data_IF_165643024740
#
_entry.id   IF_165643024740
#
_cell.length_a   1.000
_cell.length_b   1.000
_cell.length_c   1.000
_cell.angle_alpha   90.00
_cell.angle_beta   90.00
_cell.angle_gamma   90.00
#
_symmetry.space_group_name_H-M   'P 1'
#
loop_
_entity.id
_entity.type
_entity.pdbx_description
1 polymer ?
#
# COMPACT_ATOMS: atom_id res chain seq x y z
N UNK A 1 18.61 36.95 7.44
CA UNK A 1 17.79 36.26 6.58
C UNK A 1 16.70 35.82 7.22
N UNK A 2 16.21 35.80 8.49
CA UNK A 2 14.31 35.55 8.89
C UNK A 2 14.15 36.14 9.31
N UNK A 3 14.24 37.73 8.49
CA UNK A 3 13.52 38.54 8.89
C UNK A 3 12.10 38.61 7.03
N UNK A 4 12.89 37.51 6.12
CA UNK A 4 12.18 37.61 4.81
C UNK A 4 10.68 36.76 5.29
N UNK A 5 9.48 37.17 4.64
CA UNK A 5 8.26 37.26 4.55
C UNK A 5 7.68 35.79 4.10
N UNK A 6 8.81 35.28 2.71
CA UNK A 6 9.21 33.75 2.81
C UNK A 6 9.31 32.95 3.59
N UNK A 7 10.66 33.28 4.49
CA UNK A 7 11.25 32.56 5.46
C UNK A 7 9.71 32.35 6.84
N UNK A 8 9.13 33.33 7.05
CA UNK A 8 8.52 33.38 8.32
C UNK A 8 7.18 32.41 7.71
N UNK A 9 6.78 32.09 6.31
CA UNK A 9 5.76 31.54 6.34
C UNK A 9 6.17 29.91 5.80
N UNK A 10 7.22 29.47 5.53
CA UNK A 10 7.67 28.38 6.01
C UNK A 10 7.69 27.94 7.14
N UNK A 11 8.04 28.60 8.06
CA UNK A 11 7.95 28.14 9.70
C UNK A 11 6.81 27.83 10.09
N UNK A 12 5.80 28.48 9.69
CA UNK A 12 4.16 28.57 10.01
C UNK A 12 3.62 27.02 9.53
N UNK A 13 4.17 26.81 8.36
CA UNK A 13 3.80 25.44 7.62
C UNK A 13 4.32 24.21 8.41
N UNK A 14 3.96 23.34 8.63
CA UNK A 14 4.24 21.70 9.61
C UNK A 14 4.22 20.78 7.93
N UNK A 15 4.90 20.89 7.50
CA UNK A 15 4.58 19.50 6.25
C UNK A 15 4.18 18.36 6.64
N UNK A 16 3.14 17.68 6.01
CA UNK A 16 3.54 16.34 6.14
C UNK A 16 3.74 15.35 5.49
N UNK A 17 5.09 14.75 5.87
CA UNK A 17 6.41 13.86 5.40
C UNK A 17 6.41 12.81 5.52
N UNK A 18 7.21 12.26 5.41
CA UNK A 18 7.49 10.48 5.71
C UNK A 18 7.81 10.27 7.15
N UNK A 19 8.44 11.20 7.63
CA UNK A 19 8.37 11.18 9.15
C UNK A 19 7.34 11.17 10.02
N UNK A 20 6.40 12.48 9.26
CA UNK A 20 5.19 12.67 9.91
C UNK A 20 3.98 11.59 9.42
N UNK A 21 4.20 10.72 8.70
CA UNK A 21 3.58 9.43 8.16
C UNK A 21 3.69 8.40 9.65
N UNK A 22 5.33 8.08 9.11
CA UNK A 22 5.55 7.14 10.17
C UNK A 22 4.86 7.29 11.65
N UNK A 23 5.04 9.45 12.31
CA UNK A 23 5.13 8.90 13.39
C UNK A 23 3.51 9.19 13.82
N UNK A 24 2.68 9.32 12.51
CA UNK A 24 1.43 8.85 12.75
C UNK A 24 0.51 7.57 13.22
N UNK A 25 1.37 6.67 12.76
CA UNK A 25 1.46 5.34 12.52
C UNK A 25 1.70 4.75 14.44
N UNK A 26 2.91 5.40 14.45
CA UNK A 26 3.02 5.47 15.74
C UNK A 26 1.80 6.42 17.04
N UNK A 27 1.44 7.26 16.85
CA UNK A 27 0.62 7.97 17.52
C UNK A 27 -0.63 6.85 17.40
N UNK A 28 -1.34 6.61 16.27
CA UNK A 28 -2.36 5.44 16.04
C UNK A 28 -2.13 4.65 17.16
N UNK A 29 -1.38 3.70 17.21
CA UNK A 29 -0.62 2.53 18.22
C UNK A 29 -1.08 3.23 19.42
N UNK A 30 -0.22 4.33 19.94
CA UNK A 30 -0.71 4.62 21.23
C UNK A 30 -1.34 4.74 21.78
N UNK A 31 -3.01 5.30 20.91
CA UNK A 31 -4.39 5.69 21.07
C UNK A 31 -5.00 4.21 20.93
N UNK A 32 -5.23 3.34 20.33
CA UNK A 32 -5.55 2.02 20.17
C UNK A 32 -5.15 1.04 20.76
N UNK A 33 -3.49 1.11 21.19
CA UNK A 33 -3.31 0.00 21.68
C UNK A 33 -2.61 -1.06 20.94
N UNK A 34 -3.22 -1.21 19.15
CA UNK A 34 -2.98 -2.08 18.58
C UNK A 34 -1.09 -2.09 18.11
N UNK A 35 -0.36 -2.87 18.07
CA UNK A 35 0.85 -3.67 17.77
C UNK A 35 1.07 -2.96 16.69
N UNK A 36 2.33 -3.04 15.90
CA UNK A 36 2.57 -3.04 14.45
C UNK A 36 2.72 -3.95 13.60
N UNK A 37 2.86 -5.04 14.69
CA UNK A 37 2.49 -6.48 13.45
C UNK A 37 1.01 -6.94 13.26
N UNK A 38 0.00 -6.13 14.15
CA UNK A 38 -1.34 -5.75 13.84
C UNK A 38 -1.27 -4.54 13.10
N UNK A 39 -0.60 -4.42 12.29
CA UNK A 39 -0.84 -3.19 11.62
C UNK A 39 -0.53 -3.70 9.60
N UNK A 40 -1.63 -3.38 9.11
CA UNK A 40 -1.59 -3.00 7.53
C UNK A 40 -1.23 -1.21 7.10
N UNK A 41 -0.14 -1.19 6.25
CA UNK A 41 -0.03 0.12 5.72
C UNK A 41 0.30 -0.21 4.38
N UNK A 42 -0.91 0.62 3.43
CA UNK A 42 -0.97 0.87 2.15
C UNK A 42 -0.28 2.21 1.68
N UNK A 43 0.94 2.50 0.72
CA UNK A 43 1.30 3.35 0.41
C UNK A 43 1.84 3.47 -1.40
N UNK A 44 1.81 4.77 -1.80
CA UNK A 44 2.51 4.80 -3.16
C UNK A 44 3.64 5.60 -3.77
N UNK A 45 4.36 6.05 -2.73
CA UNK A 45 4.75 7.46 -2.91
C UNK A 45 6.15 6.90 -2.29
N UNK A 46 7.31 7.91 -2.59
CA UNK A 46 8.67 8.39 -1.56
C UNK A 46 7.96 8.37 -0.17
N UNK A 47 7.08 9.56 0.32
CA UNK A 47 6.53 9.82 1.07
C UNK A 47 5.83 8.68 2.39
N UNK A 48 5.76 7.30 1.90
CA UNK A 48 5.58 6.28 2.54
C UNK A 48 6.41 5.39 2.94
N UNK A 49 7.97 6.04 2.48
CA UNK A 49 8.84 4.93 2.93
C UNK A 49 9.06 4.85 3.96
N UNK A 50 9.38 5.49 5.39
CA UNK A 50 9.31 5.79 6.53
C UNK A 50 8.36 4.67 7.35
N UNK A 51 7.11 4.66 6.55
CA UNK A 51 5.88 4.27 7.48
C UNK A 51 6.14 3.09 6.73
N UNK A 52 6.63 2.16 5.77
CA UNK A 52 7.01 1.10 5.49
C UNK A 52 7.82 0.78 6.03
N UNK A 53 8.96 1.07 6.49
CA UNK A 53 9.58 0.68 6.77
C UNK A 53 9.85 0.49 8.56
N UNK A 54 9.31 1.21 9.01
CA UNK A 54 8.53 0.98 10.60
C UNK A 54 8.06 0.20 10.68
N UNK A 55 6.37 -0.14 9.61
CA UNK A 55 5.72 -1.31 10.12
C UNK A 55 6.04 -2.21 9.42
N UNK A 56 7.00 -2.87 8.93
CA UNK A 56 7.68 -4.05 8.17
C UNK A 56 8.69 -4.40 9.06
N UNK A 57 9.43 -3.38 9.92
CA UNK A 57 10.31 -4.19 11.08
C UNK A 57 9.33 -4.22 12.22
N UNK A 58 8.07 -3.79 12.66
CA UNK A 58 7.17 -4.05 13.62
C UNK A 58 6.75 -5.43 13.24
N UNK A 59 7.01 -5.81 12.18
CA UNK A 59 6.20 -7.47 11.80
C UNK A 59 4.78 -7.39 11.36
N UNK A 60 4.40 -6.09 10.75
CA UNK A 60 2.78 -5.57 10.40
C UNK A 60 3.28 -6.02 9.16
N UNK A 61 2.12 -5.77 8.21
CA UNK A 61 2.03 -5.92 6.53
C UNK A 61 2.32 -4.60 6.04
N UNK A 62 3.04 -4.46 4.57
CA UNK A 62 3.17 -3.35 3.88
C UNK A 62 2.86 -3.82 2.19
N UNK A 63 2.15 -2.57 1.72
CA UNK A 63 1.80 -3.05 0.34
C UNK A 63 1.51 -1.40 -0.30
N UNK A 64 2.42 -1.60 -1.66
CA UNK A 64 2.11 -0.88 -3.02
C UNK A 64 1.35 -0.78 -3.60
N UNK A 65 0.49 0.30 -3.42
CA UNK A 65 -0.33 0.04 -4.55
C UNK A 65 -0.32 1.41 -5.64
N UNK A 66 -0.31 1.09 -6.99
CA UNK A 66 0.52 1.69 -7.78
C UNK A 66 1.47 2.62 -7.84
N UNK A 67 2.67 2.11 -6.76
CA UNK A 67 3.47 2.68 -6.09
C UNK A 67 4.63 2.65 -7.41
N UNK A 68 5.51 4.15 -7.11
CA UNK A 68 6.68 4.26 -7.54
C UNK A 68 7.81 3.60 -7.17
N UNK A 69 9.31 4.03 -7.66
CA UNK A 69 10.26 2.95 -7.36
C UNK A 69 10.45 2.71 -5.62
N UNK A 70 10.52 3.83 -5.18
CA UNK A 70 10.20 4.10 -3.31
C UNK A 70 9.52 3.55 -2.98
N UNK A 71 8.04 3.17 -3.28
CA UNK A 71 7.17 2.61 -2.43
C UNK A 71 7.44 1.24 -2.70
N UNK A 72 7.65 0.72 -4.20
CA UNK A 72 8.09 -0.89 -4.53
C UNK A 72 9.14 -1.42 -3.71
N UNK A 73 10.57 -0.28 -3.54
CA UNK A 73 11.71 -0.88 -3.04
C UNK A 73 11.37 -1.28 -1.48
N UNK A 74 10.20 -0.40 -0.78
CA UNK A 74 9.99 -0.40 0.64
C UNK A 74 8.94 -1.39 0.92
N UNK A 75 8.11 -1.70 0.42
CA UNK A 75 7.04 -2.14 0.40
C UNK A 75 7.45 -3.74 0.65
N UNK A 76 6.50 -4.94 1.00
CA UNK A 76 6.09 -6.51 0.94
C UNK A 76 5.61 -7.00 -0.47
N UNK A 77 4.72 -6.09 -0.70
CA UNK A 77 3.93 -6.68 -1.90
C UNK A 77 3.70 -5.39 -2.96
N UNK A 78 3.69 -5.76 -4.02
CA UNK A 78 2.88 -4.65 -4.66
C UNK A 78 1.46 -4.84 -5.09
N UNK A 79 0.85 -4.36 -4.83
CA UNK A 79 -0.34 -4.23 -6.11
C UNK A 79 -0.37 -3.19 -7.49
N UNK A 80 -1.20 -4.02 -8.21
CA UNK A 80 -1.04 -3.26 -9.41
C UNK A 80 -2.78 -3.15 -10.03
N UNK A 81 -3.39 -2.52 -9.89
CA UNK A 81 -4.80 -2.45 -10.34
C UNK A 81 -5.17 -0.89 -10.73
N UNK A 82 -6.29 -0.93 -11.96
CA UNK A 82 -6.83 0.26 -11.85
C UNK A 82 -8.08 0.38 -11.01
N UNK A 83 -8.48 -0.70 -10.01
CA UNK A 83 -9.29 -0.34 -9.28
C UNK A 83 -9.19 -0.85 -7.56
N UNK A 84 -9.37 0.09 -6.44
CA UNK A 84 -8.97 -0.25 -5.47
C UNK A 84 -10.07 -1.24 -4.30
N UNK A 85 -10.61 -2.05 -5.04
CA UNK A 85 -11.57 -2.81 -4.72
C UNK A 85 -10.38 -4.02 -4.26
N UNK A 86 -9.65 -4.65 -4.58
CA UNK A 86 -8.76 -5.49 -4.13
C UNK A 86 -8.26 -4.76 -2.87
N UNK A 87 -7.95 -3.78 -2.57
CA UNK A 87 -7.08 -3.21 -1.73
C UNK A 87 -8.15 -3.29 -0.28
N UNK A 88 -9.39 -3.34 -0.33
CA UNK A 88 -10.63 -3.32 0.15
C UNK A 88 -10.91 -5.47 0.98
N UNK A 89 -10.29 -6.07 -0.25
CA UNK A 89 -10.51 -7.82 -0.03
C UNK A 89 -8.81 -7.88 0.87
N UNK A 90 -7.75 -7.54 0.37
CA UNK A 90 -6.70 -7.64 1.26
C UNK A 90 -6.73 -7.11 2.96
N UNK A 91 -7.48 -6.33 2.84
CA UNK A 91 -7.68 -5.33 3.95
C UNK A 91 -8.72 -6.08 5.38
N UNK A 92 -9.65 -6.84 4.71
CA UNK A 92 -10.56 -7.95 5.05
C UNK A 92 -10.16 -8.46 6.01
N UNK A 93 -9.37 -9.56 4.84
CA UNK A 93 -8.46 -10.46 4.79
C UNK A 93 -7.60 -10.33 6.19
N UNK A 94 -6.83 -8.96 6.19
CA UNK A 94 -5.72 -8.59 7.23
C UNK A 94 -6.51 -9.10 8.54
N UNK A 95 -7.72 -8.09 8.42
CA UNK A 95 -8.70 -8.13 9.91
C UNK A 95 -9.03 -9.48 10.29
N UNK A 96 -9.64 -10.19 9.59
CA UNK A 96 -10.10 -11.60 10.02
C UNK A 96 -8.57 -12.56 10.32
N UNK A 97 -7.65 -12.79 9.76
CA UNK A 97 -6.65 -13.98 9.86
C UNK A 97 -5.19 -12.93 10.02
N UNK A 98 -5.14 -11.60 10.09
CA UNK A 98 -3.75 -11.38 10.60
C UNK A 98 -3.14 -11.34 8.89
N UNK A 99 -1.97 -11.26 9.34
CA UNK A 99 -0.42 -11.14 8.22
C UNK A 99 -0.39 -12.09 7.84
N UNK A 100 -0.66 -13.02 8.40
CA UNK A 100 -0.35 -14.71 7.45
C UNK A 100 -1.31 -15.38 6.60
N UNK A 101 -2.48 -14.98 6.96
CA UNK A 101 -3.37 -15.17 5.89
C UNK A 101 -3.67 -14.39 4.81
N UNK A 102 -3.21 -13.12 4.61
CA UNK A 102 -2.83 -12.22 3.65
C UNK A 102 -2.34 -12.78 2.68
N UNK A 103 -0.76 -13.13 3.36
CA UNK A 103 0.10 -14.12 2.69
C UNK A 103 -0.05 -15.17 1.87
N UNK A 104 -0.83 -15.98 2.96
CA UNK A 104 -1.36 -17.00 2.14
C UNK A 104 -2.28 -17.17 0.53
N UNK A 105 -3.09 -16.27 0.93
CA UNK A 105 -4.01 -15.76 -0.09
C UNK A 105 -3.54 -14.71 -1.53
N UNK A 106 -2.11 -13.73 -0.75
CA UNK A 106 -1.31 -13.35 -2.10
C UNK A 106 -0.50 -13.81 -2.85
N UNK A 107 0.18 -15.05 -1.94
CA UNK A 107 0.98 -15.68 -2.44
C UNK A 107 0.88 -16.52 -3.78
N UNK A 108 -0.74 -16.84 -3.41
CA UNK A 108 -1.27 -18.13 -4.07
C UNK A 108 -2.27 -17.29 -5.05
N UNK A 109 -2.16 -16.26 -5.28
CA UNK A 109 -3.33 -15.05 -6.19
C UNK A 109 -4.19 -15.56 -7.23
N UNK A 110 -5.16 -16.15 -7.00
CA UNK A 110 -6.55 -17.00 -7.86
C UNK A 110 -7.48 -16.59 -7.79
N UNK A 111 -8.39 -16.67 -8.65
CA UNK A 111 -10.11 -16.22 -7.94
C UNK A 111 -10.48 -17.71 -7.63
N UNK A 112 -9.70 -19.23 -7.64
CA UNK A 112 -10.55 -20.16 -6.55
C UNK A 112 -9.56 -19.82 -5.48
N UNK A 113 -8.70 -19.48 -5.18
CA UNK A 113 -8.47 -19.27 -3.93
C UNK A 113 -8.90 -18.33 -3.20
N UNK A 114 -9.57 -17.05 -3.87
CA UNK A 114 -10.35 -16.13 -2.92
C UNK A 114 -11.71 -16.83 -2.33
N UNK A 115 -12.56 -17.38 -3.84
CA UNK A 115 -13.42 -17.78 -3.42
C UNK A 115 -13.26 -19.08 -2.19
N UNK A 116 -12.12 -19.74 -2.01
CA UNK A 116 -11.98 -20.98 -0.95
C UNK A 116 -11.93 -20.07 0.14
N UNK A 117 -11.18 -19.15 0.45
CA UNK A 117 -10.52 -18.45 1.48
C UNK A 117 -11.86 -18.16 2.68
N UNK A 118 -12.61 -18.22 2.28
CA UNK A 118 -13.75 -18.13 3.18
C UNK A 118 -13.74 -16.87 4.18
N UNK A 119 -13.00 -16.08 4.23
CA UNK A 119 -12.62 -15.13 4.39
C UNK A 119 -13.00 -13.04 4.06
N UNK A 120 -13.20 -13.62 2.98
CA UNK A 120 -14.03 -11.98 2.46
C UNK A 120 -15.56 -12.18 2.31
N UNK A 121 -16.20 -11.26 2.36
CA UNK A 121 -18.01 -10.82 2.58
C UNK A 121 -18.19 -11.21 1.20
N UNK A 122 -19.42 -12.02 1.28
CA UNK A 122 -19.88 -12.30 0.11
C UNK A 122 -19.95 -11.07 -1.30
N UNK A 123 -20.76 -9.70 -0.48
CA UNK A 123 -21.18 -8.73 -0.87
C UNK A 123 -19.65 -8.06 -1.78
N UNK A 124 -18.64 -8.13 -0.61
CA UNK A 124 -17.47 -7.89 -1.55
C UNK A 124 -16.84 -8.75 -2.17
N UNK A 125 -16.96 -10.02 -2.78
CA UNK A 125 -16.36 -11.11 -3.82
C UNK A 125 -16.92 -10.61 -4.92
N UNK A 126 -18.06 -10.68 -4.68
CA UNK A 126 -19.38 -9.93 -6.10
C UNK A 126 -19.20 -8.92 -6.42
N UNK A 127 -18.51 -7.74 -5.97
CA UNK A 127 -18.18 -6.25 -6.14
C UNK A 127 -16.30 -6.44 -6.74
N UNK A 128 -15.52 -7.80 -6.16
CA UNK A 128 -14.72 -7.86 -6.48
C UNK A 128 -14.65 -8.58 -8.05
N UNK A 129 -15.37 -9.72 -8.24
CA UNK A 129 -15.17 -10.45 -9.75
C UNK A 129 -16.37 -9.46 -10.71
N UNK A 130 -17.35 -8.31 -10.44
CA UNK A 130 -17.81 -7.79 -11.11
C UNK A 130 -16.63 -6.62 -12.00
N UNK A 131 -15.64 -6.13 -10.94
CA UNK A 131 -14.40 -4.85 -11.15
C UNK A 131 -13.63 -6.11 -12.22
N UNK A 132 -13.06 -6.97 -11.45
CA UNK A 132 -12.31 -8.15 -12.22
C UNK A 132 -12.61 -9.46 -12.72
N UNK A 133 -13.78 -8.77 -14.13
CA UNK A 133 -14.45 -10.31 -14.17
C UNK A 133 -13.31 -10.83 -15.82
N UNK A 134 -12.60 -9.82 -15.95
CA UNK A 134 -11.47 -11.21 -17.09
C UNK A 134 -10.04 -11.16 -16.28
N UNK A 135 -9.34 -10.65 -16.01
CA UNK A 135 -8.12 -10.66 -15.36
C UNK A 135 -7.96 -10.00 -14.18
N UNK A 136 -7.24 -10.72 -13.69
CA UNK A 136 -7.08 -10.27 -11.87
C UNK A 136 -6.24 -9.66 -11.91
N UNK A 137 -6.25 -8.15 -11.04
CA UNK A 137 -5.33 -7.19 -10.39
C UNK A 137 -3.79 -8.29 -10.34
N UNK A 138 -2.72 -7.30 -10.21
CA UNK A 138 -1.52 -8.20 -9.69
C UNK A 138 -1.37 -7.77 -8.36
N UNK A 139 -1.34 -8.62 -7.92
CA UNK A 139 -0.99 -8.68 -6.05
C UNK A 139 0.43 -9.93 -6.08
N UNK A 140 1.40 -9.46 -6.03
CA UNK A 140 2.59 -9.75 -5.63
C UNK A 140 3.79 -9.50 -4.65
N UNK A 141 4.44 -10.62 -3.95
CA UNK A 141 5.59 -10.27 -3.00
C UNK A 141 6.75 -9.79 -3.90
N UNK A 142 7.00 -8.75 -2.98
CA UNK A 142 8.26 -7.65 -3.89
C UNK A 142 9.70 -8.93 -3.21
N UNK A 143 10.67 -8.72 -4.37
CA UNK A 143 11.72 -9.36 -4.38
C UNK A 143 12.71 -8.87 -5.19
N UNK A 144 14.47 -9.18 -5.04
CA UNK A 144 15.01 -8.94 -5.47
C UNK A 144 15.16 -9.20 -7.47
N UNK A 145 14.36 -10.59 -7.57
CA UNK A 145 14.47 -11.05 -8.86
C UNK A 145 13.19 -10.38 -9.54
N UNK A 146 12.23 -10.05 -8.74
CA UNK A 146 10.76 -9.55 -9.92
C UNK A 146 10.57 -7.78 -9.59
N UNK A 147 11.70 -7.10 -8.60
CA UNK A 147 11.36 -5.46 -8.52
C UNK A 147 11.29 -4.88 -9.83
N UNK A 148 12.23 -5.04 -10.47
CA UNK A 148 12.15 -3.79 -11.59
C UNK A 148 11.46 -4.50 -12.83
N UNK A 149 10.95 -5.44 -12.92
CA UNK A 149 9.37 -5.86 -13.60
C UNK A 149 8.12 -5.14 -12.86
N UNK A 150 7.98 -5.50 -11.92
CA UNK A 150 6.84 -4.88 -10.94
C UNK A 150 7.15 -3.09 -10.84
N UNK A 151 7.91 -2.28 -10.39
CA UNK A 151 8.26 -1.46 -10.63
C UNK A 151 7.83 -0.66 -12.43
N UNK A 152 8.15 -1.27 -13.30
CA UNK A 152 8.01 -0.80 -14.61
C UNK A 152 6.20 -0.64 -14.60
N UNK A 153 5.86 -2.09 -14.38
CA UNK A 153 4.47 -1.85 -14.55
C UNK A 153 3.52 -1.02 -13.66
N UNK A 154 4.41 -1.08 -12.27
CA UNK A 154 3.16 0.20 -11.70
C UNK A 154 3.20 1.08 -11.50
N UNK A 155 4.52 1.70 -12.12
CA UNK A 155 4.68 3.14 -13.06
C UNK A 155 3.98 3.57 -14.34
N UNK A 156 3.54 2.35 -14.93
CA UNK A 156 2.99 2.31 -16.03
C UNK A 156 1.34 2.46 -15.91
N UNK A 157 0.67 1.54 -14.86
CA UNK A 157 -0.68 2.07 -14.07
C UNK A 157 -0.86 2.83 -13.83
N UNK A 158 0.06 3.80 -12.71
CA UNK A 158 0.04 5.35 -12.34
C UNK A 158 -0.27 5.93 -13.27
N UNK A 159 1.20 6.22 -14.45
CA UNK A 159 0.99 6.91 -15.27
C UNK A 159 -0.52 6.94 -16.15
N UNK A 160 -0.97 5.59 -16.14
CA UNK A 160 -1.95 6.05 -17.30
C UNK A 160 -3.05 6.14 -16.45
N UNK A 161 -3.23 6.10 -15.04
CA UNK A 161 -4.57 6.29 -14.16
C UNK A 161 -4.17 7.96 -13.43
N UNK A 162 -3.43 8.66 -13.16
CA UNK A 162 -2.96 9.86 -12.50
C UNK A 162 -2.78 10.79 -14.25
N UNK A 163 -2.45 10.16 -15.29
CA UNK A 163 -1.62 10.92 -16.57
C UNK A 163 -0.39 11.36 -15.91
N UNK A 164 0.28 11.34 -17.20
CA UNK A 164 1.68 11.11 -17.50
C UNK A 164 2.83 12.01 -16.64
N UNK A 165 1.94 13.62 -16.32
CA UNK A 165 2.11 14.75 -15.69
C UNK A 165 2.43 14.45 -14.20
N UNK A 166 1.71 13.81 -13.75
CA UNK A 166 1.54 13.76 -12.36
C UNK A 166 2.16 12.34 -11.96
N UNK A 167 1.58 11.29 -12.45
CA UNK A 167 2.06 10.06 -12.10
C UNK A 167 3.64 9.49 -12.45
N UNK A 168 4.27 10.78 -13.36
CA UNK A 168 5.65 10.70 -12.88
C UNK A 168 6.84 11.11 -12.23
N UNK A 169 5.78 11.95 -11.26
CA UNK A 169 6.38 12.94 -10.32
C UNK A 169 6.74 11.95 -9.54
N UNK A 170 7.88 11.93 -8.16
CA UNK A 170 7.85 11.41 -6.96
C UNK A 170 6.97 10.17 -7.07
#
# INVERSE_FOLDING_TARGET
MTDLSSFQFILEVNPLGGEEKASAVLDIRRRTGIGLEDTCYIGDSITDVQAFQLVREGGGLTISFNGNEYAIREAEYAVIADNTVVTSVLAEVFHKTGREGVINLADDWTMEKLKRSGSINPYLMREFERVFSNDLPTVSRITSKNMRALTRQSMASRCSIRGETIGSLG
#
